data_IF_596313696257
#
_entry.id   IF_596313696257
#
_cell.length_a   1.000
_cell.length_b   1.000
_cell.length_c   1.000
_cell.angle_alpha   90.00
_cell.angle_beta   90.00
_cell.angle_gamma   90.00
#
_symmetry.space_group_name_H-M   'P 1'
#
loop_
_entity.id
_entity.type
_entity.pdbx_description
1 polymer ?
#
# COMPACT_ATOMS: atom_id res chain seq x y z
N UNK A 1 12.76 -2.52 31.49
CA UNK A 1 12.29 -2.92 29.90
C UNK A 1 13.35 -3.90 29.70
N UNK A 2 12.29 -4.88 29.75
CA UNK A 2 13.59 -6.15 29.12
C UNK A 2 14.74 -6.15 28.14
N UNK A 3 16.12 -6.21 27.87
CA UNK A 3 16.77 -6.24 26.87
C UNK A 3 16.29 -6.78 25.62
N UNK A 4 16.03 -7.99 25.80
CA UNK A 4 15.36 -8.13 24.48
C UNK A 4 14.31 -7.41 23.46
N UNK A 5 13.37 -7.22 24.17
CA UNK A 5 12.66 -5.79 23.72
C UNK A 5 13.28 -4.29 22.85
N UNK A 6 14.80 -4.31 23.09
CA UNK A 6 15.25 -3.64 22.99
C UNK A 6 15.99 -3.87 21.52
N UNK A 7 16.59 -4.76 22.11
CA UNK A 7 17.28 -5.30 20.32
C UNK A 7 16.53 -6.12 19.42
N UNK A 8 15.18 -6.23 19.92
CA UNK A 8 13.89 -6.54 18.64
C UNK A 8 13.73 -5.09 18.19
N UNK A 9 13.52 -4.13 19.37
CA UNK A 9 12.99 -2.64 18.23
C UNK A 9 14.68 -2.23 17.62
N UNK A 10 15.20 -2.69 17.89
CA UNK A 10 16.75 -1.84 16.96
C UNK A 10 17.30 -2.98 15.60
N UNK A 11 16.84 -4.37 15.65
CA UNK A 11 17.10 -4.75 14.91
C UNK A 11 15.74 -4.67 13.80
N UNK A 12 14.70 -4.60 14.19
CA UNK A 12 13.37 -3.90 13.37
C UNK A 12 13.33 -2.69 12.43
N UNK A 13 13.88 -1.75 13.41
CA UNK A 13 14.80 -0.12 13.14
C UNK A 13 15.20 -0.16 12.22
N UNK A 14 16.46 -1.07 12.42
CA UNK A 14 17.52 -1.20 10.98
C UNK A 14 17.25 -1.63 10.02
N UNK A 15 16.53 -2.34 9.87
CA UNK A 15 15.34 -3.36 8.73
C UNK A 15 15.01 -2.70 8.37
N UNK A 16 14.39 -1.79 8.35
CA UNK A 16 12.95 -1.23 8.12
C UNK A 16 14.31 0.11 7.28
N UNK A 17 14.91 0.75 8.40
CA UNK A 17 15.98 1.67 7.51
C UNK A 17 16.56 1.64 6.13
N UNK A 18 17.04 -0.34 6.30
CA UNK A 18 17.91 -0.22 4.84
C UNK A 18 16.76 -0.56 3.45
N UNK A 19 15.53 -0.84 4.21
CA UNK A 19 14.41 -0.98 3.35
C UNK A 19 14.14 0.36 2.46
N UNK A 20 14.38 1.53 3.44
CA UNK A 20 13.76 2.78 3.21
C UNK A 20 14.63 3.72 2.58
N UNK A 21 15.84 3.26 2.54
CA UNK A 21 17.17 3.64 1.88
C UNK A 21 16.91 3.29 0.01
N UNK A 22 16.81 1.55 0.18
CA UNK A 22 16.39 1.32 -1.27
C UNK A 22 15.00 1.68 -1.59
N UNK A 23 14.16 2.13 -0.88
CA UNK A 23 13.32 2.45 -1.49
C UNK A 23 13.25 4.53 -2.15
N UNK A 24 14.06 5.09 -1.03
CA UNK A 24 14.20 6.28 -1.35
C UNK A 24 15.35 6.52 -3.30
N UNK A 25 16.28 5.70 -2.76
CA UNK A 25 17.06 5.47 -4.14
C UNK A 25 16.68 5.21 -5.20
N UNK A 26 15.81 3.66 -4.83
CA UNK A 26 14.57 3.84 -6.67
C UNK A 26 14.23 5.13 -6.66
N UNK A 27 13.27 5.24 -6.09
CA UNK A 27 12.42 6.25 -6.28
C UNK A 27 13.41 8.05 -7.05
N UNK A 28 14.66 8.05 -5.97
CA UNK A 28 15.82 9.35 -6.99
C UNK A 28 16.06 9.21 -8.21
N UNK A 29 16.45 7.55 -8.57
CA UNK A 29 16.93 7.30 -9.71
C UNK A 29 15.75 6.96 -10.75
N UNK A 30 15.05 6.63 -10.44
CA UNK A 30 13.69 6.72 -11.33
C UNK A 30 13.41 8.38 -11.80
N UNK A 31 13.13 9.56 -10.77
CA UNK A 31 13.18 10.87 -11.02
C UNK A 31 14.24 11.73 -11.95
N UNK A 32 15.73 10.91 -11.57
CA UNK A 32 16.52 11.78 -12.32
C UNK A 32 17.23 11.22 -13.74
N UNK A 33 16.88 9.73 -13.79
CA UNK A 33 17.47 8.70 -14.66
C UNK A 33 16.15 8.18 -15.42
N UNK A 34 15.28 8.61 -15.84
CA UNK A 34 13.74 7.82 -16.24
C UNK A 34 14.23 6.95 -17.60
N UNK A 35 15.74 7.24 -17.84
CA UNK A 35 15.94 6.37 -19.23
C UNK A 35 16.56 4.80 -19.19
N UNK A 36 16.34 4.74 -17.67
CA UNK A 36 17.43 3.47 -17.47
C UNK A 36 16.46 2.36 -17.41
N UNK A 37 16.84 1.05 -17.40
CA UNK A 37 15.69 -0.11 -17.45
C UNK A 37 15.25 0.20 -15.98
N UNK A 38 15.98 -0.35 -15.00
CA UNK A 38 15.33 -0.35 -13.66
C UNK A 38 14.06 1.26 -13.15
N UNK A 39 15.02 2.17 -13.64
CA UNK A 39 13.33 3.10 -13.60
C UNK A 39 12.37 2.94 -14.22
N UNK A 40 12.32 2.35 -15.56
CA UNK A 40 11.23 1.65 -16.12
C UNK A 40 10.63 0.52 -16.00
N UNK A 41 11.08 -0.57 -14.96
CA UNK A 41 10.59 -1.58 -14.66
C UNK A 41 9.49 -0.62 -12.80
N UNK A 42 10.69 0.11 -12.41
CA UNK A 42 10.00 0.74 -10.88
C UNK A 42 9.04 1.85 -11.35
N UNK A 43 8.79 2.27 -12.60
CA UNK A 43 7.72 3.20 -13.20
C UNK A 43 6.91 2.70 -14.00
N UNK A 44 6.42 1.03 -14.29
CA UNK A 44 5.91 0.07 -14.90
C UNK A 44 4.58 -0.17 -14.12
N UNK A 45 3.45 0.59 -13.70
CA UNK A 45 2.95 1.13 -13.05
C UNK A 45 1.51 0.51 -14.07
N UNK A 46 0.69 -0.64 -13.93
CA UNK A 46 -0.39 -0.19 -14.11
C UNK A 46 -1.80 0.47 -13.60
N UNK A 47 -1.28 1.34 -13.18
CA UNK A 47 -2.49 1.88 -12.48
C UNK A 47 -2.78 3.77 -13.60
N UNK A 48 -1.61 3.50 -14.76
CA UNK A 48 -2.64 4.56 -15.13
C UNK A 48 -2.16 5.84 -14.75
N UNK A 49 -1.48 5.71 -13.78
CA UNK A 49 -0.49 7.38 -13.17
C UNK A 49 0.75 7.79 -14.07
N UNK A 50 1.13 8.77 -13.75
CA UNK A 50 1.86 9.77 -14.50
C UNK A 50 3.15 9.32 -13.86
N UNK A 51 4.00 8.74 -14.40
CA UNK A 51 5.47 8.18 -14.01
C UNK A 51 5.71 9.29 -12.72
N UNK A 52 6.16 10.47 -13.01
CA UNK A 52 6.68 11.68 -12.00
C UNK A 52 5.88 10.89 -10.43
N UNK A 53 4.56 11.17 -10.39
CA UNK A 53 3.38 10.79 -9.00
C UNK A 53 4.00 9.58 -8.56
N UNK A 54 4.40 8.17 -9.38
CA UNK A 54 4.72 6.41 -8.96
C UNK A 54 6.48 6.91 -8.45
N UNK A 55 7.31 7.83 -8.94
CA UNK A 55 8.39 8.01 -8.39
C UNK A 55 8.41 8.71 -7.56
N UNK A 56 7.80 10.14 -7.20
CA UNK A 56 7.45 10.78 -6.01
C UNK A 56 7.56 9.75 -5.15
N UNK A 57 6.10 8.72 -4.58
CA UNK A 57 5.77 8.27 -4.32
C UNK A 57 6.83 7.52 -3.53
N UNK A 58 7.47 6.68 -4.20
CA UNK A 58 8.98 5.82 -3.56
C UNK A 58 9.84 6.65 -3.14
N UNK A 59 9.87 8.02 -3.41
CA UNK A 59 11.00 9.00 -2.89
C UNK A 59 9.94 9.42 -1.39
N UNK A 60 8.76 9.57 -0.89
CA UNK A 60 8.22 10.04 -0.03
C UNK A 60 7.88 8.78 0.86
N UNK A 61 7.56 7.79 0.26
CA UNK A 61 7.63 6.78 1.11
C UNK A 61 8.78 6.14 1.96
N UNK A 62 10.04 6.22 1.32
CA UNK A 62 11.51 5.93 1.33
C UNK A 62 11.89 6.73 2.57
N UNK A 63 11.56 8.00 1.94
CA UNK A 63 11.94 9.16 3.10
C UNK A 63 11.23 8.97 4.38
N UNK A 64 9.96 8.61 4.38
CA UNK A 64 9.10 8.97 5.82
C UNK A 64 9.77 7.56 6.35
N UNK A 65 9.48 6.02 5.66
CA UNK A 65 10.64 4.74 6.64
C UNK A 65 12.16 5.25 7.00
N UNK A 66 12.95 5.74 6.30
CA UNK A 66 14.50 6.12 6.81
C UNK A 66 14.32 7.42 8.58
N UNK A 67 13.23 8.17 8.22
CA UNK A 67 12.68 9.30 9.21
C UNK A 67 12.54 8.40 10.80
N UNK A 68 11.10 7.47 10.31
CA UNK A 68 10.37 6.86 11.42
C UNK A 68 11.71 5.35 11.87
N UNK A 69 12.35 4.83 11.34
CA UNK A 69 13.59 4.49 11.99
C UNK A 69 14.89 4.70 12.39
N UNK A 70 15.37 5.96 11.74
CA UNK A 70 15.88 6.71 12.45
C UNK A 70 15.37 7.03 14.31
N UNK A 71 14.46 7.74 14.59
CA UNK A 71 13.52 8.02 15.82
C UNK A 71 13.50 6.45 16.45
N UNK A 72 13.33 5.63 15.72
CA UNK A 72 13.28 4.35 17.05
C UNK A 72 14.98 3.16 17.14
N UNK A 73 15.74 3.50 15.93
CA UNK A 73 17.53 3.86 16.58
C UNK A 73 17.59 4.47 17.70
N UNK A 74 17.30 5.46 17.50
CA UNK A 74 17.52 6.80 18.16
C UNK A 74 16.97 6.63 19.76
N UNK A 75 15.95 6.26 19.62
CA UNK A 75 15.11 6.03 20.96
C UNK A 75 15.40 4.48 21.46
N UNK A 76 16.34 3.98 20.87
CA UNK A 76 16.29 2.40 21.44
C UNK A 76 17.65 2.72 22.00
N UNK A 77 18.93 3.54 21.35
CA UNK A 77 20.01 3.58 21.93
C UNK A 77 20.23 4.27 22.67
N UNK A 78 19.34 5.76 22.51
CA UNK A 78 19.96 6.25 23.81
C UNK A 78 19.17 6.81 25.17
N UNK A 79 18.05 5.68 25.35
CA UNK A 79 16.82 5.83 26.45
C UNK A 79 16.20 7.13 26.47
N UNK A 80 16.11 8.07 25.19
CA UNK A 80 15.34 9.31 25.26
C UNK A 80 13.73 9.01 24.77
N UNK A 81 13.31 8.79 25.79
CA UNK A 81 11.89 8.79 26.11
C UNK A 81 10.83 9.54 24.89
N UNK A 82 11.51 11.09 24.66
CA UNK A 82 11.19 11.99 24.06
C UNK A 82 11.17 11.29 22.25
N UNK A 83 12.06 10.80 21.91
CA UNK A 83 12.62 10.29 20.32
C UNK A 83 11.31 8.80 20.21
N UNK A 84 11.28 8.21 21.68
CA UNK A 84 10.25 6.78 21.89
C UNK A 84 8.86 6.92 21.52
N UNK A 85 8.04 8.53 22.13
CA UNK A 85 7.06 9.34 21.81
C UNK A 85 6.82 9.06 20.66
N UNK A 86 7.89 10.70 19.91
CA UNK A 86 7.87 10.79 18.53
C UNK A 86 7.51 9.46 17.75
N UNK A 87 8.33 8.46 17.84
CA UNK A 87 8.00 6.82 17.62
C UNK A 87 6.90 6.48 16.95
N UNK A 88 6.50 6.31 18.30
CA UNK A 88 5.00 5.62 18.66
C UNK A 88 3.77 6.84 18.10
N UNK A 89 4.02 7.84 18.22
CA UNK A 89 2.96 8.66 17.54
C UNK A 89 2.77 8.79 15.83
N UNK A 90 4.21 8.53 15.12
CA UNK A 90 4.32 8.48 13.93
C UNK A 90 3.96 7.54 13.31
N UNK A 91 3.94 6.27 13.86
CA UNK A 91 3.45 4.85 13.80
C UNK A 91 1.66 4.49 13.51
N UNK A 92 1.66 5.33 14.86
CA UNK A 92 0.07 5.48 14.82
C UNK A 92 -0.68 6.35 13.90
N UNK A 93 0.00 7.16 13.44
CA UNK A 93 -0.38 8.29 12.55
C UNK A 93 -0.60 7.15 11.06
N UNK A 94 0.59 6.57 11.06
CA UNK A 94 0.65 5.38 9.90
C UNK A 94 -0.53 4.23 9.45
N UNK A 95 -0.74 4.05 10.67
CA UNK A 95 -1.37 2.82 11.34
C UNK A 95 -3.13 3.36 10.98
N UNK A 96 -2.74 4.72 11.22
CA UNK A 96 -4.16 5.05 11.02
C UNK A 96 -4.95 5.33 9.99
N UNK A 97 -4.01 5.94 9.06
CA UNK A 97 -3.56 6.13 7.32
C UNK A 97 -3.98 4.58 6.78
N UNK A 98 -3.55 3.64 7.64
CA UNK A 98 -3.59 2.67 6.68
C UNK A 98 -5.22 1.84 6.73
N UNK A 99 -5.64 2.13 8.04
CA UNK A 99 -6.90 1.53 8.61
C UNK A 99 -8.36 2.06 7.29
N UNK A 100 -7.95 3.28 7.45
CA UNK A 100 -8.65 4.74 6.87
C UNK A 100 -8.39 4.05 5.31
N UNK A 101 -7.77 4.20 4.74
CA UNK A 101 -7.34 3.27 3.45
C UNK A 101 -7.90 1.90 3.30
N UNK A 102 -7.84 0.64 4.06
CA UNK A 102 -8.14 -0.14 3.90
C UNK A 102 -10.06 0.04 3.50
N UNK A 103 -9.99 0.75 4.59
CA UNK A 103 -11.65 0.59 4.99
C UNK A 103 -12.25 1.32 3.80
N UNK A 104 -11.82 2.86 2.80
CA UNK A 104 -12.45 2.91 1.79
C UNK A 104 -12.00 1.83 0.65
N UNK A 105 -11.43 1.18 0.52
CA UNK A 105 -10.97 -0.25 -0.37
C UNK A 105 -12.18 -0.87 -0.46
N UNK A 106 -12.56 -1.91 1.05
CA UNK A 106 -13.68 -2.50 1.07
C UNK A 106 -14.89 -2.01 0.88
N UNK A 107 -14.56 -0.65 1.08
CA UNK A 107 -16.26 0.25 1.07
C UNK A 107 -16.41 0.25 -0.49
N UNK A 108 -15.38 0.43 -1.20
CA UNK A 108 -15.79 0.38 -2.97
C UNK A 108 -15.80 -0.87 -2.90
N UNK A 109 -15.19 -1.84 -2.70
CA UNK A 109 -15.37 -3.20 -3.39
C UNK A 109 -16.76 -3.75 -3.48
N UNK A 110 -17.78 -3.52 -1.74
CA UNK A 110 -18.43 -4.02 -1.40
C UNK A 110 -19.43 -3.21 -2.19
N UNK A 111 -19.59 -1.91 -2.43
CA UNK A 111 -20.50 -1.01 -3.09
C UNK A 111 -19.97 -1.81 -4.85
N UNK A 112 -19.19 -1.93 -5.21
CA UNK A 112 -18.72 -2.74 -6.68
C UNK A 112 -20.27 -4.17 -6.83
N UNK A 113 -20.05 -4.95 -5.96
CA UNK A 113 -20.32 -5.88 -5.68
C UNK A 113 -21.81 -6.09 -5.13
N UNK A 114 -22.07 -5.00 -4.49
CA UNK A 114 -23.98 -4.51 -4.43
C UNK A 114 -24.53 -4.26 -6.24
N UNK A 115 -23.77 -3.65 -6.51
CA UNK A 115 -23.89 -2.80 -8.19
C UNK A 115 -24.24 -4.12 -8.72
N UNK A 116 -23.25 -4.68 -8.73
CA UNK A 116 -23.16 -5.72 -9.37
C UNK A 116 -24.26 -7.38 -9.09
N UNK A 117 -24.42 -7.23 -7.86
CA UNK A 117 -25.80 -8.14 -7.28
C UNK A 117 -27.11 -7.61 -8.18
N UNK A 118 -26.72 -6.22 -7.92
CA UNK A 118 -28.23 -5.60 -8.24
C UNK A 118 -28.68 -5.75 -10.07
N UNK A 119 -27.33 -5.40 -11.00
CA UNK A 119 -27.25 -6.18 -12.51
C UNK A 119 -27.88 -6.97 -12.89
N UNK A 120 -26.87 -8.14 -11.62
CA UNK A 120 -27.39 -9.88 -12.01
C UNK A 120 -28.91 -10.08 -11.57
N UNK A 121 -29.47 -9.46 -10.76
CA UNK A 121 -30.92 -9.92 -10.45
C UNK A 121 -32.22 -9.17 -11.33
N UNK A 122 -32.20 -7.77 -11.67
CA UNK A 122 -32.32 -7.01 -12.54
C UNK A 122 -32.59 -8.18 -14.18
N UNK A 123 -31.00 -8.14 -14.46
CA UNK A 123 -30.87 -8.95 -16.06
C UNK A 123 -31.46 -10.07 -15.93
N UNK A 124 -31.61 -11.41 -14.40
CA UNK A 124 -32.55 -12.13 -14.30
C UNK A 124 -34.13 -12.32 -14.43
N UNK A 125 -34.35 -11.05 -13.64
CA UNK A 125 -35.74 -10.87 -13.85
C UNK A 125 -36.49 -10.42 -15.30
N UNK A 126 -35.52 -9.75 -16.14
CA UNK A 126 -35.53 -10.03 -17.51
C UNK A 126 -35.53 -10.74 -18.24
N UNK A 127 -34.56 -11.45 -18.11
CA UNK A 127 -34.64 -12.82 -18.67
C UNK A 127 -35.79 -14.03 -18.47
N UNK A 128 -36.37 -14.07 -17.20
CA UNK A 128 -37.09 -14.91 -16.97
C UNK A 128 -38.51 -14.07 -17.20
N UNK A 129 -38.94 -13.23 -17.85
CA UNK A 129 -40.22 -12.71 -17.73
C UNK A 129 -39.86 -13.31 -19.42
N UNK A 130 -38.90 -13.44 -20.28
CA UNK A 130 -38.75 -14.23 -21.72
C UNK A 130 -37.92 -15.30 -21.95
N UNK A 131 -39.21 -16.34 -21.44
CA UNK A 131 -39.22 -18.15 -21.96
C UNK A 131 -38.17 -18.29 -22.65
N UNK A 132 -36.96 -19.44 -21.79
CA UNK A 132 -36.44 -20.24 -21.73
C UNK A 132 -35.45 -20.48 -23.17
N UNK A 133 -34.51 -21.62 -22.74
CA UNK A 133 -33.30 -21.41 -22.24
C UNK A 133 -32.08 -21.82 -23.13
N UNK A 134 -30.75 -21.21 -22.50
CA UNK A 134 -29.73 -21.76 -23.20
C UNK A 134 -28.47 -21.46 -22.11
N UNK A 135 -27.96 -21.94 -21.04
CA UNK A 135 -26.01 -22.60 -21.07
C UNK A 135 -25.40 -21.10 -20.78
N UNK A 136 -24.94 -21.11 -19.48
CA UNK A 136 -23.66 -21.05 -19.28
C UNK A 136 -22.74 -20.23 -19.42
N UNK A 137 -22.23 -19.75 -18.31
CA UNK A 137 -20.74 -18.54 -17.99
C UNK A 137 -20.49 -18.94 -16.53
N UNK A 138 -19.90 -19.51 -15.95
CA UNK A 138 -18.57 -19.45 -15.44
C UNK A 138 -17.87 -17.86 -15.12
N UNK A 139 -17.36 -17.97 -13.93
CA UNK A 139 -16.45 -17.67 -13.22
C UNK A 139 -16.46 -15.74 -12.91
N UNK A 140 -16.86 -15.43 -11.91
CA UNK A 140 -15.66 -15.27 -10.93
C UNK A 140 -14.18 -14.86 -11.21
N UNK A 141 -13.62 -13.32 -11.41
CA UNK A 141 -12.76 -12.80 -11.50
C UNK A 141 -13.07 -11.54 -11.56
N UNK A 142 -13.07 -10.91 -10.42
CA UNK A 142 -13.55 -9.44 -10.41
C UNK A 142 -12.86 -8.41 -9.12
N UNK A 143 -11.33 -8.98 -8.53
CA UNK A 143 -10.96 -8.56 -7.93
C UNK A 143 -9.75 -8.25 -7.65
N UNK A 144 -8.87 -8.81 -9.06
CA UNK A 144 -7.49 -8.91 -9.54
C UNK A 144 -7.29 -8.33 -10.57
N UNK A 145 -8.17 -7.71 -11.31
CA UNK A 145 -8.33 -6.76 -12.41
C UNK A 145 -8.97 -5.40 -13.05
N UNK A 146 -8.21 -4.86 -11.99
CA UNK A 146 -8.10 -3.07 -12.54
C UNK A 146 -7.02 -3.17 -13.53
N UNK A 147 -6.85 -2.74 -14.61
CA UNK A 147 -6.20 -2.25 -15.71
C UNK A 147 -6.26 -0.77 -14.99
#
# INVERSE_FOLDING_TARGET
MAPVARCLLLTTNVTLWTVGAALLSGGLVALLRPEWEISRVLLDDDSGRPPAEIAGFYVVSGGMLLLISMLGCGGSCGERYAWMVVYVSLMALVTAALTVYLGLQLNACIKERVRARFVSTYLNTLFTARSTPRIGFSRLNCCTQRR
#
